data_IF_419833133320
#
_entry.id   IF_419833133320
#
_cell.length_a   1.000
_cell.length_b   1.000
_cell.length_c   1.000
_cell.angle_alpha   90.00
_cell.angle_beta   90.00
_cell.angle_gamma   90.00
#
_symmetry.space_group_name_H-M   'P 1'
#
loop_
_entity.id
_entity.type
_entity.pdbx_description
1 polymer ?
#
# COMPACT_ATOMS: atom_id res chain seq x y z
N UNK A 1 -1.48 -12.69 5.15
CA UNK A 1 -1.91 -11.18 6.16
C UNK A 1 -2.37 -11.12 7.36
N UNK A 2 -2.30 -10.43 8.11
CA UNK A 2 -2.59 -9.93 9.87
C UNK A 2 -3.73 -8.51 9.76
N UNK A 3 -4.81 -9.08 9.67
CA UNK A 3 -5.98 -7.95 9.29
C UNK A 3 -6.26 -7.36 10.58
N UNK A 4 -5.67 -6.07 10.93
CA UNK A 4 -5.60 -4.68 11.66
C UNK A 4 -7.16 -3.68 11.41
N UNK A 5 -7.95 -4.03 12.35
CA UNK A 5 -9.47 -3.36 12.26
C UNK A 5 -9.61 -1.84 12.69
N UNK A 6 -9.51 -1.07 12.04
CA UNK A 6 -9.73 0.28 12.31
C UNK A 6 -10.59 1.24 12.39
N UNK A 7 -12.00 1.23 12.71
CA UNK A 7 -12.94 1.99 12.13
C UNK A 7 -13.59 1.31 10.89
N UNK A 8 -14.41 0.17 10.71
CA UNK A 8 -14.23 -0.76 9.65
C UNK A 8 -13.67 -1.03 8.49
N UNK A 9 -12.81 -0.44 8.48
CA UNK A 9 -11.27 -0.29 7.57
C UNK A 9 -10.15 -1.95 7.87
N UNK A 10 -10.12 -2.59 7.37
CA UNK A 10 -9.92 -4.25 7.90
C UNK A 10 -8.50 -4.18 7.04
N UNK A 11 -7.84 -3.28 6.20
CA UNK A 11 -6.87 -3.77 5.62
C UNK A 11 -6.12 -2.02 5.70
N UNK A 12 -4.71 -1.91 5.53
CA UNK A 12 -4.07 -0.85 4.97
C UNK A 12 -3.07 -1.39 3.62
N UNK A 13 -3.26 -0.44 2.93
CA UNK A 13 -2.04 -0.64 1.63
C UNK A 13 -1.20 0.52 1.53
N UNK A 14 -0.04 0.42 1.45
CA UNK A 14 1.16 1.67 1.19
C UNK A 14 1.50 1.73 -0.23
N UNK A 15 1.25 2.80 -0.72
CA UNK A 15 1.67 2.66 -2.09
C UNK A 15 3.31 3.78 -1.82
N UNK A 16 4.17 3.15 -2.47
CA UNK A 16 5.53 4.58 -2.71
C UNK A 16 5.83 4.54 -3.87
N UNK A 17 5.96 5.63 -4.58
CA UNK A 17 6.75 5.84 -5.94
C UNK A 17 8.55 6.50 -5.45
N UNK A 18 9.09 5.17 -6.08
CA UNK A 18 10.49 5.10 -5.42
C UNK A 18 11.36 6.59 -6.07
N UNK A 19 10.94 7.51 -6.79
CA UNK A 19 11.67 8.28 -7.83
C UNK A 19 11.39 9.29 -6.97
N UNK A 20 10.09 9.74 -6.69
CA UNK A 20 9.94 11.14 -5.54
C UNK A 20 9.99 10.92 -4.14
N UNK A 21 10.21 9.22 -3.77
CA UNK A 21 9.77 9.06 -2.19
C UNK A 21 8.47 9.75 -1.79
N UNK A 22 7.33 9.82 -3.02
CA UNK A 22 6.39 10.10 -2.12
C UNK A 22 5.83 8.69 -1.74
N UNK A 23 4.71 9.08 -0.46
CA UNK A 23 4.37 7.56 0.24
C UNK A 23 3.04 8.57 0.77
N UNK A 24 2.04 7.19 0.41
CA UNK A 24 0.70 7.41 0.58
C UNK A 24 0.24 5.97 1.12
N UNK A 25 -0.37 6.37 2.33
CA UNK A 25 -0.74 5.07 2.88
C UNK A 25 -2.70 5.07 2.90
N UNK A 26 -3.17 4.32 2.50
CA UNK A 26 -4.71 3.72 2.60
C UNK A 26 -5.32 3.25 3.19
N UNK A 27 -6.37 3.08 4.12
CA UNK A 27 -7.50 2.36 4.44
C UNK A 27 -8.44 2.07 3.92
N UNK A 28 -8.91 0.46 3.56
CA UNK A 28 -9.08 -0.06 3.10
C UNK A 28 -10.59 -0.93 3.34
N UNK A 29 -11.90 -1.33 3.22
CA UNK A 29 -12.79 -1.76 3.90
C UNK A 29 -12.53 -3.17 3.03
N UNK A 30 -12.26 -3.35 1.89
CA UNK A 30 -12.45 -4.82 1.30
C UNK A 30 -11.21 -5.44 0.33
N UNK A 31 -10.66 -5.62 0.02
CA UNK A 31 -9.23 -6.27 -0.98
C UNK A 31 -9.43 -5.67 -2.58
N UNK A 32 -10.78 -5.45 -2.83
CA UNK A 32 -11.09 -5.41 -3.92
C UNK A 32 -10.76 -3.58 -4.23
N UNK A 33 -11.10 -2.55 -3.11
CA UNK A 33 -10.98 -0.87 -3.39
C UNK A 33 -9.49 -0.90 -3.54
N UNK A 34 -8.53 -1.60 -3.50
CA UNK A 34 -7.29 -1.21 -3.86
C UNK A 34 -7.12 -0.59 -5.42
N UNK A 35 -7.92 -0.97 -6.30
CA UNK A 35 -8.19 -0.51 -8.10
C UNK A 35 -8.22 1.13 -7.59
N UNK A 36 -9.11 1.35 -6.94
CA UNK A 36 -10.03 2.87 -7.02
C UNK A 36 -8.79 3.18 -5.99
N UNK A 37 -8.50 2.85 -4.84
CA UNK A 37 -6.90 3.19 -4.65
C UNK A 37 -5.87 3.66 -5.32
N UNK A 38 -5.63 2.83 -6.28
CA UNK A 38 -4.18 2.39 -6.85
C UNK A 38 -4.56 3.83 -8.35
N UNK A 39 -6.09 3.93 -8.77
CA UNK A 39 -6.16 5.28 -9.67
C UNK A 39 -5.45 6.83 -8.56
N UNK A 40 -6.12 7.00 -7.75
CA UNK A 40 -5.79 8.31 -7.17
C UNK A 40 -4.46 8.10 -6.52
N UNK A 41 -3.93 7.09 -6.57
CA UNK A 41 -2.76 7.53 -6.11
C UNK A 41 -1.41 7.97 -7.73
N UNK A 42 -1.70 6.74 -8.88
CA UNK A 42 -1.00 7.18 -9.54
C UNK A 42 -1.61 9.01 -10.70
N UNK A 43 -2.17 9.05 -10.06
CA UNK A 43 -3.15 10.81 -10.31
C UNK A 43 -2.64 11.66 -9.26
N UNK A 44 -2.67 11.30 -8.41
CA UNK A 44 -1.57 11.84 -7.46
C UNK A 44 0.11 12.19 -7.69
N UNK A 45 0.68 11.23 -7.96
CA UNK A 45 2.30 11.20 -8.28
C UNK A 45 1.86 11.92 -9.55
N UNK A 46 0.98 12.08 -10.63
CA UNK A 46 1.58 12.63 -11.95
C UNK A 46 1.03 14.21 -11.82
N UNK A 47 0.04 14.32 -10.74
CA UNK A 47 -0.32 16.14 -10.52
C UNK A 47 1.34 16.55 -9.61
N UNK A 48 1.52 15.88 -8.81
CA UNK A 48 2.66 16.82 -8.30
C UNK A 48 3.72 16.89 -9.07
N UNK A 49 4.43 15.58 -9.67
CA UNK A 49 5.65 15.34 -10.29
C UNK A 49 5.99 15.27 -11.81
N UNK A 50 4.64 15.95 -12.41
CA UNK A 50 4.83 15.39 -13.85
C UNK A 50 4.96 14.30 -14.84
N UNK A 51 5.08 12.94 -13.66
CA UNK A 51 6.10 11.92 -14.16
C UNK A 51 4.78 10.57 -13.91
N UNK A 52 4.34 10.20 -15.16
CA UNK A 52 3.76 8.98 -15.60
C UNK A 52 4.86 8.03 -14.65
N UNK A 53 3.94 6.90 -14.33
CA UNK A 53 4.69 5.90 -13.45
C UNK A 53 4.41 4.62 -14.75
N UNK A 54 5.67 4.07 -14.84
CA UNK A 54 6.18 3.32 -16.08
C UNK A 54 6.41 1.84 -15.22
N UNK A 55 6.45 1.71 -14.05
CA UNK A 55 6.33 0.44 -13.58
C UNK A 55 6.06 0.15 -12.19
N UNK A 56 5.40 -0.84 -12.17
CA UNK A 56 4.51 -1.21 -10.61
C UNK A 56 5.39 -2.03 -10.02
N UNK A 57 5.57 -2.78 -8.88
CA UNK A 57 6.15 -3.54 -8.22
C UNK A 57 5.34 -3.87 -6.99
N UNK A 58 5.25 -5.23 -6.62
CA UNK A 58 4.31 -5.99 -5.89
C UNK A 58 5.60 -6.70 -4.74
N UNK A 59 5.77 -6.55 -3.82
CA UNK A 59 6.64 -7.63 -2.69
C UNK A 59 5.53 -8.03 -1.58
N UNK A 60 4.82 -9.29 -1.38
CA UNK A 60 3.85 -9.49 -0.78
C UNK A 60 4.25 -11.20 -0.53
N UNK A 61 4.27 -11.72 0.94
CA UNK A 61 4.51 -13.36 1.47
C UNK A 61 3.18 -14.20 -0.25
N UNK A 62 4.00 -15.22 -0.36
CA UNK A 62 4.18 -15.81 -1.62
C UNK A 62 2.26 -16.62 -1.69
N UNK A 63 1.87 -16.51 -0.83
CA UNK A 63 -0.29 -16.74 -0.55
C UNK A 63 -1.17 -15.93 -0.87
N UNK A 64 -0.67 -15.12 -1.25
CA UNK A 64 -1.54 -13.61 -1.77
C UNK A 64 -1.22 -12.88 -2.85
N UNK A 65 0.11 -13.39 -3.68
CA UNK A 65 0.30 -12.81 -4.92
C UNK A 65 -0.65 -12.80 -5.96
N UNK A 66 -1.45 -13.34 -6.15
CA UNK A 66 -1.95 -14.15 -7.42
C UNK A 66 -3.95 -13.11 -7.74
N UNK A 67 -4.33 -13.10 -6.45
CA UNK A 67 -4.97 -12.30 -6.27
C UNK A 67 -4.83 -11.04 -6.55
N UNK A 68 -3.81 -10.03 -5.94
CA UNK A 68 -3.73 -8.83 -5.62
C UNK A 68 -3.22 -8.55 -7.70
N UNK A 69 -2.51 -8.94 -7.96
CA UNK A 69 -2.10 -8.84 -9.60
C UNK A 69 -3.40 -9.13 -10.18
N UNK A 70 -4.01 -10.38 -10.36
CA UNK A 70 -5.36 -10.44 -11.36
C UNK A 70 -5.90 -9.13 -11.00
N UNK A 71 -6.12 -8.71 -10.17
CA UNK A 71 -7.13 -7.19 -9.61
C UNK A 71 -6.82 -6.42 -10.23
N UNK A 72 -5.23 -5.62 -10.21
CA UNK A 72 -4.90 -5.00 -10.90
C UNK A 72 -4.02 -4.87 -12.22
N UNK A 73 -4.30 -6.57 -12.79
CA UNK A 73 -3.77 -6.76 -14.16
C UNK A 73 -4.44 -5.74 -15.39
N UNK A 74 -5.60 -5.52 -14.77
CA UNK A 74 -6.27 -4.86 -16.26
C UNK A 74 -6.53 -3.25 -15.68
N UNK A 75 -6.41 -2.51 -15.30
CA UNK A 75 -5.53 -1.66 -14.48
C UNK A 75 -4.23 -1.16 -15.36
N UNK A 76 -3.21 -2.11 -14.84
CA UNK A 76 -1.93 -1.70 -15.09
C UNK A 76 -2.10 -1.59 -16.72
N UNK A 77 -2.43 -2.63 -17.74
CA UNK A 77 -2.45 -3.00 -19.30
C UNK A 77 -3.35 -1.30 -19.69
N UNK A 78 -3.77 -1.36 -19.13
CA UNK A 78 -5.03 0.47 -19.94
C UNK A 78 -4.13 1.18 -19.34
N UNK A 79 -2.95 1.57 -18.63
CA UNK A 79 -2.62 2.41 -18.22
C UNK A 79 -1.09 2.02 -19.00
N UNK A 80 -0.78 1.72 -19.79
CA UNK A 80 0.45 0.75 -20.44
C UNK A 80 1.47 0.72 -18.91
N UNK A 81 1.27 -0.02 -17.83
CA UNK A 81 2.29 0.10 -16.76
C UNK A 81 3.19 -1.37 -16.48
N UNK A 82 4.37 -1.52 -16.83
CA UNK A 82 4.88 -2.68 -16.60
C UNK A 82 4.48 -3.26 -15.42
N UNK A 83 4.53 -4.85 -15.39
CA UNK A 83 4.38 -5.19 -14.02
C UNK A 83 5.73 -5.96 -13.61
N UNK A 84 6.43 -5.82 -12.35
CA UNK A 84 7.60 -6.68 -12.39
C UNK A 84 7.22 -7.29 -10.97
N UNK A 85 7.29 -8.42 -10.76
CA UNK A 85 7.57 -9.08 -9.36
C UNK A 85 8.90 -9.26 -8.99
N UNK A 86 8.80 -9.14 -7.03
CA UNK A 86 10.45 -9.72 -7.03
C UNK A 86 9.30 -10.57 -5.73
N UNK A 87 10.21 -11.69 -5.55
CA UNK A 87 10.34 -12.21 -3.92
C UNK A 87 10.87 -11.62 -2.83
N UNK A 88 10.24 -11.85 -1.65
CA UNK A 88 11.03 -10.90 -0.46
C UNK A 88 12.39 -11.39 -0.04
N UNK A 89 13.13 -12.05 -1.11
CA UNK A 89 14.36 -12.14 -0.75
C UNK A 89 15.14 -11.22 -1.32
N UNK A 90 14.97 -10.69 -2.51
CA UNK A 90 15.19 -9.59 -3.11
C UNK A 90 15.07 -8.09 -2.27
N UNK A 91 15.84 -8.03 -0.64
CA UNK A 91 15.36 -7.24 0.03
C UNK A 91 16.06 -5.71 -0.04
N UNK A 92 16.57 -5.65 -1.16
CA UNK A 92 17.37 -4.24 -1.46
C UNK A 92 16.71 -3.25 -1.72
N UNK A 93 15.15 -3.47 -2.49
CA UNK A 93 14.35 -2.57 -2.91
C UNK A 93 13.24 -1.76 -2.26
N UNK A 94 12.66 -2.48 -1.38
CA UNK A 94 11.51 -2.39 -0.43
C UNK A 94 11.43 -2.05 1.17
N UNK A 95 13.09 -2.27 1.46
CA UNK A 95 12.98 -1.91 2.86
C UNK A 95 12.69 -0.56 3.90
N UNK A 96 12.41 0.03 3.03
CA UNK A 96 12.39 1.35 3.16
C UNK A 96 10.61 1.24 3.16
N UNK A 97 9.73 0.76 2.43
CA UNK A 97 8.32 0.58 2.60
C UNK A 97 8.16 -0.08 3.83
N UNK A 98 8.45 -1.33 3.83
CA UNK A 98 8.64 -2.26 5.18
C UNK A 98 8.66 -1.50 6.57
N UNK A 99 10.08 -0.98 6.53
CA UNK A 99 10.51 0.06 7.46
C UNK A 99 8.99 1.28 8.07
N UNK A 100 8.75 1.21 6.93
CA UNK A 100 7.54 2.55 7.47
C UNK A 100 6.44 1.87 7.47
N UNK A 101 5.54 0.71 6.99
CA UNK A 101 4.74 -0.11 7.30
C UNK A 101 4.59 -0.58 9.03
N UNK A 102 6.06 -0.88 9.43
CA UNK A 102 6.63 -1.38 10.53
C UNK A 102 5.87 -0.28 11.64
N UNK A 103 6.91 0.94 11.82
CA UNK A 103 6.60 2.50 11.80
C UNK A 103 5.29 2.91 12.26
N UNK A 104 4.25 2.77 11.39
CA UNK A 104 3.12 2.92 11.30
C UNK A 104 2.13 1.84 12.16
N UNK A 105 2.72 0.72 11.97
CA UNK A 105 1.97 -0.43 12.36
C UNK A 105 2.00 -0.31 14.14
N UNK A 106 3.15 0.19 14.40
CA UNK A 106 3.34 0.37 16.16
C UNK A 106 3.06 1.51 16.25
N UNK A 107 2.63 3.04 15.60
CA UNK A 107 2.54 4.09 16.05
C UNK A 107 0.58 3.76 16.02
N UNK A 108 -0.07 3.32 15.02
CA UNK A 108 -1.71 3.03 14.95
C UNK A 108 -2.34 2.82 16.55
N UNK A 109 -0.98 1.78 16.89
CA UNK A 109 -1.22 0.99 17.88
C UNK A 109 -0.93 1.77 19.42
N UNK A 110 -0.27 2.52 19.26
CA UNK A 110 -0.01 3.41 20.39
C UNK A 110 -1.11 4.42 20.39
N UNK A 111 -1.34 4.94 19.73
CA UNK A 111 -2.73 5.98 19.65
C UNK A 111 -4.01 5.11 19.91
N UNK A 112 -4.23 3.97 19.59
CA UNK A 112 -5.16 3.52 20.06
C UNK A 112 -5.40 2.71 21.67
N UNK A 113 -3.90 2.37 21.60
CA UNK A 113 -3.71 2.31 23.33
C UNK A 113 -4.40 3.71 24.27
N UNK A 114 -3.62 4.78 23.70
CA UNK A 114 -3.61 6.47 24.52
C UNK A 114 -5.63 6.68 24.05
N UNK A 115 -6.04 6.26 23.29
CA UNK A 115 -7.25 6.79 23.07
C UNK A 115 -8.22 5.28 24.12
N UNK A 116 -8.11 4.65 24.23
CA UNK A 116 -8.83 3.72 24.87
C UNK A 116 -8.36 4.33 26.81
N UNK A 117 -7.18 4.61 26.95
CA UNK A 117 -7.32 5.00 28.39
C UNK A 117 -7.90 6.53 28.48
N UNK A 118 -7.87 7.71 27.22
CA UNK A 118 -8.58 8.72 27.27
C UNK A 118 -10.14 8.37 27.38
N UNK A 119 -10.70 7.37 27.37
CA UNK A 119 -12.45 6.90 27.45
C UNK A 119 -12.74 6.60 28.43
N UNK A 120 -11.79 6.06 29.32
CA UNK A 120 -11.68 5.64 31.30
C UNK A 120 -11.57 6.58 32.38
N UNK A 121 -11.58 7.32 31.92
CA UNK A 121 -12.02 9.07 32.48
C UNK A 121 -12.65 9.51 31.98
#
# INVERSE_FOLDING_TARGET
IEVVSYNKHTLFITFVDKYSDYRQVYLIKRYDDVVDVFHGFNRNVQMQHDIKVKKFKIEVEHRDMDSLYDLLRLTLADLAILYEYATIYEHSCIRTAERYNIRLKHTIKLIYKESLLSKRY
#
